data_IF_580140624211
#
_entry.id   IF_580140624211
#
_cell.length_a   1.000
_cell.length_b   1.000
_cell.length_c   1.000
_cell.angle_alpha   90.00
_cell.angle_beta   90.00
_cell.angle_gamma   90.00
#
_symmetry.space_group_name_H-M   'P 1'
#
loop_
_entity.id
_entity.type
_entity.pdbx_description
1 polymer ?
#
# COMPACT_ATOMS: atom_id res chain seq x y z
N UNK A 1 43.68 15.78 -25.30
CA UNK A 1 42.20 14.86 -25.23
C UNK A 1 41.35 16.09 -24.37
N UNK A 2 40.50 16.09 -24.75
CA UNK A 2 39.60 17.61 -24.33
C UNK A 2 39.11 17.06 -23.15
N UNK A 3 39.46 18.22 -22.22
CA UNK A 3 39.01 18.09 -20.27
C UNK A 3 37.53 18.45 -20.40
N UNK A 4 37.23 18.57 -21.25
CA UNK A 4 35.95 19.17 -21.21
C UNK A 4 34.50 18.01 -21.69
N UNK A 5 35.48 16.81 -22.06
CA UNK A 5 34.27 15.45 -22.43
C UNK A 5 34.30 15.09 -21.57
N UNK A 6 35.78 14.52 -20.18
CA UNK A 6 35.26 13.68 -19.17
C UNK A 6 34.34 14.50 -18.02
N UNK A 7 34.21 15.88 -18.50
CA UNK A 7 33.20 16.47 -17.36
C UNK A 7 31.74 15.88 -17.55
N UNK A 8 31.30 15.90 -19.04
CA UNK A 8 29.89 15.91 -19.74
C UNK A 8 29.71 13.98 -19.21
N UNK A 9 30.97 13.05 -18.97
CA UNK A 9 30.31 11.28 -19.00
C UNK A 9 29.60 11.18 -17.89
N UNK A 10 29.85 11.76 -16.37
CA UNK A 10 29.58 11.46 -15.03
C UNK A 10 28.23 12.23 -14.77
N UNK A 11 27.32 12.42 -15.71
CA UNK A 11 25.95 13.44 -15.37
C UNK A 11 24.98 12.26 -15.52
N UNK A 12 24.87 11.09 -15.98
CA UNK A 12 23.72 10.00 -16.21
C UNK A 12 23.66 8.98 -15.42
N UNK A 13 23.59 9.11 -13.80
CA UNK A 13 23.13 8.11 -13.02
C UNK A 13 22.31 8.75 -11.95
N UNK A 14 21.55 9.60 -12.32
CA UNK A 14 20.35 9.75 -11.63
C UNK A 14 19.39 8.44 -11.41
N UNK A 15 19.90 8.11 -10.62
CA UNK A 15 19.19 6.58 -9.75
C UNK A 15 17.81 7.90 -9.29
N UNK A 16 16.28 7.17 -10.19
CA UNK A 16 15.17 7.73 -9.35
C UNK A 16 15.07 7.57 -8.05
N UNK A 17 15.14 8.28 -6.95
CA UNK A 17 15.06 7.56 -5.28
C UNK A 17 13.75 7.66 -5.08
N UNK A 18 13.30 6.35 -4.50
CA UNK A 18 12.10 5.83 -4.48
C UNK A 18 10.96 7.14 -3.71
N UNK A 19 10.14 7.36 -4.22
CA UNK A 19 9.42 8.60 -3.18
C UNK A 19 9.25 8.06 -1.86
N UNK A 20 9.27 8.56 -0.98
CA UNK A 20 8.74 8.69 0.42
C UNK A 20 7.00 7.98 0.53
N UNK A 21 6.20 8.51 0.02
CA UNK A 21 5.20 8.16 -1.06
C UNK A 21 4.69 6.59 -1.04
N UNK A 22 6.21 5.92 -1.78
CA UNK A 22 5.79 4.43 -2.54
C UNK A 22 6.69 4.09 -0.98
N UNK A 23 6.84 4.42 -0.10
CA UNK A 23 6.97 3.59 0.62
C UNK A 23 5.67 2.50 2.02
N UNK A 24 4.73 3.02 1.65
CA UNK A 24 3.83 1.87 1.77
C UNK A 24 2.80 1.11 0.54
N UNK A 25 3.34 1.64 -0.97
CA UNK A 25 2.82 0.63 -1.78
C UNK A 25 3.39 -0.70 -1.27
N UNK A 26 2.76 -1.67 -1.75
CA UNK A 26 2.57 -3.11 -1.46
C UNK A 26 3.29 -3.71 -0.38
N UNK A 27 3.46 -2.93 0.55
CA UNK A 27 2.61 -3.41 2.22
C UNK A 27 1.90 -4.41 2.62
N UNK A 28 1.99 -5.57 2.87
CA UNK A 28 1.29 -6.10 3.37
C UNK A 28 0.30 -5.75 4.70
N UNK A 29 -1.05 -6.51 4.86
CA UNK A 29 -1.91 -5.98 5.49
C UNK A 29 -2.22 -6.93 6.71
N UNK A 30 -2.60 -6.70 7.78
CA UNK A 30 -3.27 -7.56 8.50
C UNK A 30 -4.28 -6.71 9.14
N UNK A 31 -5.82 -7.37 8.28
CA UNK A 31 -6.94 -7.21 8.68
C UNK A 31 -7.71 -7.42 10.35
N UNK A 32 -7.12 -8.27 10.92
CA UNK A 32 -7.18 -8.55 12.53
C UNK A 32 -6.79 -7.88 13.84
N UNK A 33 -5.52 -6.53 13.03
CA UNK A 33 -4.69 -6.19 13.82
C UNK A 33 -5.05 -4.83 13.16
N UNK A 34 -5.24 -4.52 12.27
CA UNK A 34 -5.28 -3.15 11.29
C UNK A 34 -6.44 -2.17 12.33
N UNK A 35 -5.67 -1.03 12.49
CA UNK A 35 -6.72 0.10 12.77
C UNK A 35 -6.23 1.44 12.00
N UNK A 36 -6.81 1.65 10.71
CA UNK A 36 -6.16 2.91 10.17
C UNK A 36 -6.62 4.17 11.14
N UNK A 37 -7.32 4.44 12.14
CA UNK A 37 -7.38 5.32 12.80
C UNK A 37 -5.98 5.30 13.47
N UNK A 38 -5.06 4.80 13.25
CA UNK A 38 -3.56 4.33 13.78
C UNK A 38 -3.73 3.56 15.23
N UNK A 39 -2.32 3.63 15.33
CA UNK A 39 -1.78 3.10 17.04
C UNK A 39 -1.22 3.84 17.79
N UNK A 40 0.05 2.72 18.46
CA UNK A 40 0.28 3.87 19.59
C UNK A 40 1.11 5.37 19.62
N UNK A 41 0.70 6.85 19.53
CA UNK A 41 1.12 7.73 19.10
C UNK A 41 2.69 7.87 19.09
N UNK A 42 3.52 6.57 20.25
CA UNK A 42 4.63 6.12 20.28
C UNK A 42 5.50 6.15 19.61
N UNK A 43 4.72 5.18 18.54
CA UNK A 43 5.19 4.47 17.36
C UNK A 43 4.69 5.14 15.96
N UNK A 44 4.56 6.61 16.04
CA UNK A 44 4.23 7.94 15.35
C UNK A 44 2.26 7.05 14.48
N UNK A 45 1.89 6.96 15.40
CA UNK A 45 0.45 6.58 14.96
C UNK A 45 0.42 5.81 13.92
N UNK A 46 0.97 5.29 13.53
CA UNK A 46 1.22 4.10 12.42
C UNK A 46 -0.12 3.39 12.50
N UNK A 47 -0.96 2.81 11.26
CA UNK A 47 -1.78 1.50 11.72
C UNK A 47 -1.15 0.30 11.78
N UNK A 48 -1.22 -0.76 13.09
CA UNK A 48 -0.68 -1.70 13.82
C UNK A 48 -0.92 -2.78 12.56
N UNK A 49 -1.81 -2.60 11.65
CA UNK A 49 -1.84 -3.57 10.85
C UNK A 49 -0.57 -3.92 9.67
N UNK A 50 -0.30 -2.98 9.14
CA UNK A 50 0.79 -2.46 8.15
C UNK A 50 1.94 -3.32 8.61
N UNK A 51 2.53 -4.22 7.43
CA UNK A 51 3.40 -5.39 7.73
C UNK A 51 4.48 -4.28 6.84
N UNK A 52 5.20 -3.90 7.56
CA UNK A 52 6.37 -3.03 6.81
C UNK A 52 7.79 -3.91 6.16
N UNK A 53 7.96 -4.95 7.03
CA UNK A 53 9.54 -5.71 6.14
C UNK A 53 8.44 -6.83 5.37
N UNK A 54 7.54 -7.11 4.93
CA UNK A 54 6.50 -7.79 4.07
C UNK A 54 6.23 -5.99 2.89
N UNK A 55 7.67 -6.35 1.40
CA UNK A 55 7.02 -6.10 0.72
C UNK A 55 6.53 -6.81 -0.33
N UNK A 56 5.59 -6.96 -1.22
CA UNK A 56 4.68 -7.69 -2.17
C UNK A 56 5.13 -7.03 -3.45
N UNK A 57 5.43 -5.39 -3.85
CA UNK A 57 5.69 -5.50 -5.16
C UNK A 57 7.36 -5.29 -5.43
N UNK A 58 7.90 -5.02 -6.51
CA UNK A 58 9.28 -4.55 -6.61
C UNK A 58 8.96 -3.21 -7.59
N UNK A 59 9.49 -2.23 -6.84
CA UNK A 59 9.82 -1.43 -7.39
C UNK A 59 11.23 -0.69 -7.71
N UNK A 60 11.86 -1.68 -7.85
CA UNK A 60 13.20 -1.43 -8.88
C UNK A 60 12.73 -0.15 -10.36
N UNK A 61 13.59 0.71 -10.43
CA UNK A 61 13.65 1.57 -11.72
C UNK A 61 12.86 0.75 -12.67
N UNK A 62 13.00 -0.06 -13.11
CA UNK A 62 12.28 -0.97 -14.60
C UNK A 62 10.77 -0.74 -13.92
N UNK A 63 10.21 -0.95 -12.40
CA UNK A 63 9.48 -1.11 -12.34
C UNK A 63 8.41 0.16 -11.48
N UNK A 64 9.06 0.96 -11.50
CA UNK A 64 9.03 2.59 -10.44
C UNK A 64 7.54 2.87 -11.06
N UNK A 65 6.99 3.49 -10.28
CA UNK A 65 5.83 4.17 -9.89
C UNK A 65 5.47 5.53 -10.10
N UNK A 66 5.05 6.73 -11.07
CA UNK A 66 5.06 7.97 -10.65
C UNK A 66 4.32 8.48 -9.85
N UNK A 67 4.40 8.56 -8.63
CA UNK A 67 3.45 9.43 -7.73
C UNK A 67 3.38 10.77 -8.34
N UNK A 68 2.01 11.48 -7.66
CA UNK A 68 1.77 12.43 -8.45
C UNK A 68 1.47 13.62 -6.78
N UNK A 69 2.45 14.28 -6.57
CA UNK A 69 2.43 15.41 -5.43
C UNK A 69 1.69 16.19 -5.83
N UNK A 70 0.61 16.31 -4.78
CA UNK A 70 -0.39 17.01 -4.65
C UNK A 70 0.44 18.23 -3.88
N UNK A 71 0.09 19.99 -4.44
CA UNK A 71 0.38 21.29 -3.87
C UNK A 71 -0.32 21.70 -3.20
N UNK A 72 -1.78 21.42 -2.50
CA UNK A 72 -2.40 21.52 -1.41
C UNK A 72 -3.20 20.13 -0.61
N UNK A 73 -3.40 20.50 0.33
CA UNK A 73 -3.65 19.37 1.24
C UNK A 73 -5.06 19.34 1.36
N UNK A 74 -5.45 18.23 0.76
CA UNK A 74 -6.79 18.33 0.45
C UNK A 74 -7.96 17.86 2.15
N UNK A 75 -8.05 19.03 2.27
CA UNK A 75 -8.97 18.62 3.84
C UNK A 75 -10.37 18.54 4.17
N UNK A 76 -10.83 17.03 4.49
CA UNK A 76 -11.76 16.59 5.10
C UNK A 76 -12.37 16.36 5.90
N UNK A 77 -13.48 17.22 6.26
CA UNK A 77 -13.94 16.90 7.98
C UNK A 77 -14.86 16.19 7.80
N UNK A 78 -14.84 15.17 8.69
CA UNK A 78 -16.05 14.51 8.91
C UNK A 78 -16.40 14.32 10.59
N UNK A 79 -17.75 14.36 10.67
CA UNK A 79 -18.22 14.35 12.32
C UNK A 79 -18.78 13.18 12.50
N UNK A 80 -18.60 12.69 13.58
CA UNK A 80 -19.64 11.02 13.28
C UNK A 80 -19.70 10.59 14.41
N UNK A 81 -20.57 10.20 14.99
CA UNK A 81 -20.98 9.39 16.64
C UNK A 81 -20.69 8.41 16.26
N UNK A 82 -20.37 7.22 16.95
CA UNK A 82 -20.70 5.77 16.86
C UNK A 82 -20.84 5.40 18.26
N UNK A 83 -21.65 4.27 18.59
CA UNK A 83 -22.30 3.69 19.53
C UNK A 83 -21.58 2.05 18.96
N UNK A 84 -21.10 1.66 19.80
CA UNK A 84 -20.77 -0.09 19.95
C UNK A 84 -19.61 -0.79 18.80
N UNK A 85 -18.99 -1.56 19.04
CA UNK A 85 -18.28 -2.05 17.99
C UNK A 85 -18.54 -2.24 16.41
N UNK A 86 -20.22 -2.31 16.17
CA UNK A 86 -20.61 -2.88 14.88
C UNK A 86 -20.31 -1.32 13.96
N UNK A 87 -20.82 -0.28 14.80
CA UNK A 87 -20.61 1.54 13.90
C UNK A 87 -19.42 1.83 13.96
N UNK A 88 -18.37 1.35 14.93
CA UNK A 88 -16.81 1.46 14.91
C UNK A 88 -16.49 1.10 13.62
N UNK A 89 -16.67 -0.37 13.75
CA UNK A 89 -16.05 -1.26 12.66
C UNK A 89 -16.53 -1.02 11.19
N UNK A 90 -17.76 0.05 10.64
CA UNK A 90 -18.10 0.73 9.68
C UNK A 90 -17.55 1.93 9.28
N UNK A 91 -17.22 2.92 10.73
CA UNK A 91 -16.60 4.25 10.41
C UNK A 91 -15.07 3.17 9.32
N UNK A 92 -14.28 2.46 10.37
CA UNK A 92 -12.88 2.08 9.90
C UNK A 92 -12.76 1.57 8.71
N UNK A 93 -14.09 0.52 7.71
CA UNK A 93 -14.22 0.38 6.21
C UNK A 93 -14.28 1.52 5.66
N UNK A 94 -14.29 2.62 5.95
CA UNK A 94 -13.73 4.27 5.34
C UNK A 94 -12.48 4.13 4.89
N UNK A 95 -11.94 4.05 5.48
CA UNK A 95 -10.16 3.70 5.92
C UNK A 95 -9.55 2.35 5.50
N UNK A 96 -10.55 1.54 5.11
CA UNK A 96 -9.63 0.51 4.42
C UNK A 96 -10.73 -0.35 3.63
N UNK A 97 -10.72 -0.51 2.25
CA UNK A 97 -11.68 -1.15 1.63
C UNK A 97 -10.79 -2.28 0.50
N UNK A 98 -11.36 -3.36 0.06
CA UNK A 98 -10.14 -4.75 -0.50
C UNK A 98 -11.57 -4.53 -1.71
N UNK A 99 -10.56 -5.76 -2.46
CA UNK A 99 -10.93 -5.38 -4.18
C UNK A 99 -9.89 -5.84 -5.06
N UNK A 100 -10.16 -6.64 -6.23
CA UNK A 100 -9.31 -7.55 -7.09
C UNK A 100 -10.66 -8.30 -7.87
N UNK A 101 -9.82 -8.59 -9.42
CA UNK A 101 -10.59 -9.29 -10.07
C UNK A 101 -10.09 -11.32 -9.89
N UNK A 102 -11.22 -11.70 -9.52
CA UNK A 102 -11.23 -12.77 -9.21
C UNK A 102 -10.91 -13.20 -10.45
N UNK A 103 -10.02 -13.89 -10.83
CA UNK A 103 -9.14 -15.13 -12.00
C UNK A 103 -9.39 -16.31 -11.08
N UNK A 104 -10.34 -16.55 -10.61
CA UNK A 104 -9.89 -18.21 -9.39
C UNK A 104 -10.07 -19.09 -10.21
N UNK A 105 -9.53 -19.46 -11.12
CA UNK A 105 -9.30 -20.79 -11.64
C UNK A 105 -10.11 -22.06 -11.36
N UNK A 106 -11.44 -22.25 -11.14
CA UNK A 106 -11.79 -23.79 -10.40
C UNK A 106 -10.93 -24.65 -11.07
N UNK A 107 -9.76 -24.94 -10.12
CA UNK A 107 -9.58 -26.06 -10.20
C UNK A 107 -10.09 -27.04 -8.69
N UNK A 108 -11.28 -27.51 -9.07
CA UNK A 108 -12.43 -28.25 -7.93
C UNK A 108 -12.23 -29.48 -8.93
N UNK A 109 -11.53 -30.37 -8.83
CA UNK A 109 -11.89 -31.10 -9.89
C UNK A 109 -12.95 -32.44 -9.29
N UNK A 110 -13.10 -32.90 -10.11
CA UNK A 110 -14.88 -33.41 -9.27
C UNK A 110 -14.22 -34.52 -8.40
N UNK A 111 -15.17 -34.70 -7.08
CA UNK A 111 -15.48 -35.91 -6.51
C UNK A 111 -16.54 -35.60 -6.72
N UNK A 112 -16.46 -36.73 -7.67
CA UNK A 112 -18.15 -37.48 -7.93
C UNK A 112 -18.79 -38.33 -6.80
N UNK A 113 -19.43 -37.94 -6.57
CA UNK A 113 -20.47 -38.92 -5.59
C UNK A 113 -20.06 -40.60 -5.95
N UNK A 114 -20.06 -41.20 -5.46
CA UNK A 114 -20.22 -42.62 -5.86
C UNK A 114 -20.73 -43.65 -4.67
N UNK A 115 -22.40 -43.51 -4.86
CA UNK A 115 -23.40 -43.87 -3.82
C UNK A 115 -24.00 -45.37 -4.56
N UNK A 116 -23.51 -46.51 -4.82
CA UNK A 116 -24.88 -47.54 -4.89
C UNK A 116 -24.05 -48.88 -4.09
#
# INVERSE_FOLDING_TARGET
MNLLVIFTLMTSFVTAAADESTKFLGVGYNLLTGNPDGGLLSRGGIDPGLLFTRKIFDLSPQHAVQSESRKSCAQTRQTSVFYGGKSYQNKLKRGVSFGGREHCQRVMSKKTNVVS
#
